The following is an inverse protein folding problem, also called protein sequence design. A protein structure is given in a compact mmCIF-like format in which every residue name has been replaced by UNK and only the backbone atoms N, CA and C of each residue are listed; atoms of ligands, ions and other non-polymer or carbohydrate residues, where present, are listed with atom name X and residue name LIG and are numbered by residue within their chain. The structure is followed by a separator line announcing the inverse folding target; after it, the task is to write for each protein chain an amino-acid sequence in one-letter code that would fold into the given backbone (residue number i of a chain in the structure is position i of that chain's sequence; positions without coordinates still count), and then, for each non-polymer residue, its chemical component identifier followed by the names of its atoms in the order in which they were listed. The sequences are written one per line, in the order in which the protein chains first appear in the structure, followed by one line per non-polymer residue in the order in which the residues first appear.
data_IF_167029775847
#
_entry.id   IF_167029775847
#
_cell.length_a   1.000
_cell.length_b   1.000
_cell.length_c   1.000
_cell.angle_alpha   90.00
_cell.angle_beta   90.00
_cell.angle_gamma   90.00
#
_symmetry.space_group_name_H-M   'P 1'
#
loop_
_entity.id
_entity.type
_entity.pdbx_description
1 polymer ?
#
# COMPACT_ATOMS: atom_id res chain seq x y z
N UNK A 1 15.21 -17.37 -13.71
CA UNK A 1 13.05 -18.06 -13.52
C UNK A 1 12.50 -16.54 -13.54
N UNK A 2 11.19 -16.30 -14.04
CA UNK A 2 11.20 -14.76 -14.63
C UNK A 2 10.00 -15.33 -13.21
N UNK A 3 10.33 -14.62 -12.07
CA UNK A 3 8.88 -14.92 -11.13
C UNK A 3 9.03 -13.24 -10.84
N UNK A 4 7.86 -12.14 -11.12
CA UNK A 4 7.46 -11.20 -10.67
C UNK A 4 6.47 -11.46 -9.95
N UNK A 5 6.43 -12.08 -8.81
CA UNK A 5 5.10 -11.56 -7.82
C UNK A 5 4.58 -10.47 -8.00
N UNK A 6 3.59 -9.98 -9.03
CA UNK A 6 3.38 -8.98 -9.03
C UNK A 6 2.51 -8.59 -7.62
N UNK A 7 2.93 -7.53 -6.68
CA UNK A 7 3.21 -6.81 -5.63
C UNK A 7 2.35 -5.86 -6.63
N UNK A 8 0.94 -5.48 -6.85
CA UNK A 8 -0.05 -5.16 -7.35
C UNK A 8 -0.01 -3.76 -6.44
N UNK A 9 0.98 -2.61 -7.09
CA UNK A 9 0.85 -1.39 -6.55
C UNK A 9 0.28 -0.36 -7.76
N UNK A 10 -0.98 0.21 -6.87
CA UNK A 10 -2.05 1.31 -7.20
C UNK A 10 -1.43 2.38 -7.04
N UNK A 11 -1.31 3.10 -8.38
CA UNK A 11 -1.07 4.32 -8.18
C UNK A 11 -2.17 5.21 -8.67
N UNK A 12 -2.58 6.36 -7.42
CA UNK A 12 -3.76 7.25 -7.47
C UNK A 12 -3.09 8.38 -7.48
N UNK A 13 -3.02 9.47 -8.94
CA UNK A 13 -3.20 10.52 -9.14
C UNK A 13 -4.14 11.29 -9.10
N UNK A 14 -3.94 12.62 -9.20
CA UNK A 14 -4.90 13.48 -9.34
C UNK A 14 -5.71 13.43 -10.36
N UNK A 15 -4.89 13.17 -11.27
CA UNK A 15 -6.30 12.33 -12.74
C UNK A 15 -7.45 11.35 -12.86
N UNK A 16 -7.23 10.71 -11.41
CA UNK A 16 -7.78 9.40 -11.48
C UNK A 16 -9.31 10.16 -10.56
N UNK A 17 -10.62 9.34 -11.06
CA UNK A 17 -11.90 9.92 -10.34
C UNK A 17 -11.65 9.59 -8.79
N UNK A 18 -11.46 8.60 -8.64
CA UNK A 18 -11.12 8.09 -6.61
C UNK A 18 -9.64 9.13 -6.59
N UNK A 19 -9.00 9.82 -6.69
CA UNK A 19 -7.85 10.63 -5.80
C UNK A 19 -8.71 10.86 -4.72
N UNK A 20 -9.48 12.19 -4.90
CA UNK A 20 -10.29 13.27 -3.99
C UNK A 20 -10.84 11.67 -2.65
N UNK A 21 -11.49 10.86 -3.40
CA UNK A 21 -12.04 10.48 -2.31
C UNK A 21 -11.21 9.44 -1.97
N UNK A 22 -10.25 9.20 -2.21
CA UNK A 22 -8.56 8.28 -1.05
C UNK A 22 -8.19 9.67 -0.67
N UNK A 23 -8.02 10.59 -1.23
CA UNK A 23 -6.83 11.93 -0.27
C UNK A 23 -8.38 11.78 0.97
N UNK A 24 -9.66 12.18 0.97
CA UNK A 24 -10.53 12.10 2.17
C UNK A 24 -10.80 11.09 2.95
N UNK A 25 -10.72 9.83 2.38
CA UNK A 25 -10.68 8.88 3.37
C UNK A 25 -9.33 8.61 4.21
N UNK A 26 -8.13 9.25 3.60
CA UNK A 26 -6.86 9.61 4.44
C UNK A 26 -6.42 10.77 5.00
N UNK A 27 -7.79 11.43 5.46
CA UNK A 27 -7.65 12.87 5.62
C UNK A 27 -6.52 13.50 5.45
N UNK A 28 -6.24 13.30 3.92
CA UNK A 28 -5.71 14.20 3.41
C UNK A 28 -5.95 15.01 2.84
N UNK A 29 -5.22 16.47 2.39
CA UNK A 29 -5.58 17.72 1.95
C UNK A 29 -5.56 17.36 0.23
N UNK A 30 -6.38 16.91 -0.89
CA UNK A 30 -5.84 16.80 -2.54
C UNK A 30 -5.25 17.83 -3.25
N UNK A 31 -5.28 19.12 -2.48
CA UNK A 31 -4.88 20.48 -3.10
C UNK A 31 -3.45 20.14 -2.98
N UNK A 32 -2.54 19.81 -1.81
CA UNK A 32 -1.36 19.50 -1.40
C UNK A 32 -0.66 18.18 -2.23
N UNK A 33 -1.74 17.12 -2.22
CA UNK A 33 -0.90 15.79 -2.84
C UNK A 33 -0.88 15.90 -4.32
N UNK A 34 0.27 15.22 -4.45
CA UNK A 34 0.55 14.62 -6.55
C UNK A 34 -0.36 13.42 -6.54
N UNK A 35 0.31 12.52 -5.86
CA UNK A 35 -0.25 10.99 -6.04
C UNK A 35 0.30 10.37 -5.36
N UNK A 36 -0.79 9.39 -4.89
CA UNK A 36 -0.55 8.26 -3.58
C UNK A 36 -0.09 7.08 -4.13
N UNK A 37 0.52 6.02 -3.69
CA UNK A 37 0.76 4.68 -4.12
C UNK A 37 0.37 3.92 -3.14
N UNK A 38 -0.73 2.85 -3.03
CA UNK A 38 -1.55 2.09 -2.50
C UNK A 38 -0.62 1.06 -2.85
N UNK A 39 -0.29 0.02 -2.01
CA UNK A 39 -0.15 -1.40 -1.63
C UNK A 39 -0.48 -2.85 -1.67
N UNK A 40 -1.33 -3.31 -2.75
CA UNK A 40 -2.13 -4.09 -2.39
C UNK A 40 -1.19 -5.55 -2.32
N UNK A 41 -1.67 -6.31 -1.06
CA UNK A 41 -0.91 -7.42 -0.60
C UNK A 41 -1.80 -8.70 -1.02
N UNK A 42 -2.36 -8.59 -2.55
CA UNK A 42 -3.11 -9.99 -2.78
C UNK A 42 -2.15 -11.52 -3.15
N UNK A 43 -0.84 -11.23 -3.52
CA UNK A 43 -0.26 -12.51 -3.63
C UNK A 43 1.41 -11.81 -3.04
N UNK A 44 1.92 -11.58 -1.95
CA UNK A 44 3.33 -11.23 -1.69
C UNK A 44 3.44 -12.45 -1.41
N UNK A 45 4.37 -13.44 -1.98
CA UNK A 45 4.58 -14.80 -1.59
C UNK A 45 6.03 -14.52 -1.00
N UNK A 46 6.14 -14.26 0.41
CA UNK A 46 7.32 -13.74 1.04
C UNK A 46 8.76 -14.80 0.97
N UNK A 47 8.71 -15.90 0.52
CA UNK A 47 9.25 -17.12 0.27
C UNK A 47 10.86 -16.39 -0.10
N UNK A 48 10.92 -15.40 -0.82
CA UNK A 48 12.11 -14.75 -1.53
C UNK A 48 13.12 -13.78 -0.30
N UNK A 49 12.57 -13.96 1.09
CA UNK A 49 13.20 -13.03 1.80
C UNK A 49 14.27 -14.62 2.55
N UNK A 50 14.31 -15.38 2.60
CA UNK A 50 15.00 -16.61 2.87
C UNK A 50 16.22 -17.08 2.51
N UNK A 51 17.10 -15.95 2.41
CA UNK A 51 18.50 -15.99 2.21
C UNK A 51 19.38 -15.31 3.01
N UNK A 52 18.92 -15.43 4.36
CA UNK A 52 19.78 -15.14 5.39
C UNK A 52 19.43 -16.26 6.70
N UNK A 53 19.99 -17.23 6.79
CA UNK A 53 20.38 -18.62 7.79
C UNK A 53 19.39 -19.43 8.34
N UNK A 54 19.72 -20.52 8.16
CA UNK A 54 18.73 -22.11 9.37
C UNK A 54 18.90 -21.15 10.53
N UNK A 55 17.68 -21.06 11.24
CA UNK A 55 17.42 -21.10 12.55
C UNK A 55 16.37 -20.21 13.22
N UNK A 56 14.44 -20.71 12.74
CA UNK A 56 13.95 -21.15 14.00
C UNK A 56 12.62 -21.47 13.17
N UNK A 57 11.55 -21.77 13.32
CA UNK A 57 10.18 -22.06 12.75
C UNK A 57 9.68 -21.02 12.55
N UNK A 58 10.38 -20.01 11.29
CA UNK A 58 9.59 -19.01 11.20
C UNK A 58 7.91 -18.89 10.64
N UNK A 59 7.39 -18.34 11.95
CA UNK A 59 5.93 -18.46 11.69
C UNK A 59 5.94 -17.29 10.40
N UNK A 60 4.85 -17.41 9.41
CA UNK A 60 4.47 -17.11 8.21
C UNK A 60 4.43 -15.23 8.81
N UNK A 61 5.09 -14.37 8.49
CA UNK A 61 4.81 -13.30 8.84
C UNK A 61 3.94 -12.57 7.99
N UNK A 62 3.12 -12.87 8.78
CA UNK A 62 1.86 -11.67 8.11
C UNK A 62 1.81 -10.31 8.74
N UNK A 63 1.54 -9.56 7.55
CA UNK A 63 1.62 -7.79 7.66
C UNK A 63 0.41 -7.77 8.30
N UNK A 64 0.69 -6.86 9.20
CA UNK A 64 -0.26 -6.35 10.15
C UNK A 64 -1.40 -5.33 9.37
N UNK A 65 -0.28 -4.53 8.83
CA UNK A 65 -1.17 -3.56 8.36
C UNK A 65 -0.19 -3.19 6.95
N UNK A 66 -1.46 -1.80 6.03
CA UNK A 66 -1.14 -2.04 4.56
C UNK A 66 -0.14 -0.57 4.46
N UNK A 67 0.34 -0.42 3.64
CA UNK A 67 1.20 0.91 3.44
C UNK A 67 0.74 1.83 2.29
N UNK A 68 0.91 2.83 2.50
CA UNK A 68 0.41 3.64 1.73
C UNK A 68 1.33 5.09 1.22
N UNK A 69 1.76 5.15 0.22
CA UNK A 69 2.87 6.15 0.12
C UNK A 69 2.51 7.25 -0.70
N UNK A 70 2.69 8.83 -0.08
CA UNK A 70 1.71 10.03 -0.26
C UNK A 70 2.83 10.64 -0.65
N UNK A 71 2.86 11.56 -2.31
CA UNK A 71 3.52 11.88 -2.40
C UNK A 71 3.28 13.62 -2.87
N UNK A 72 3.35 14.61 -1.86
CA UNK A 72 3.51 15.67 -1.77
C UNK A 72 4.05 16.82 -2.91
N UNK A 73 3.13 17.48 -3.42
CA UNK A 73 3.39 18.45 -4.36
C UNK A 73 4.80 19.19 -4.35
N UNK A 74 5.00 20.04 -2.69
CA UNK A 74 6.38 20.10 -2.39
C UNK A 74 7.90 19.35 -2.22
N UNK A 75 7.16 18.23 -2.81
CA UNK A 75 8.63 17.37 -3.15
C UNK A 75 8.36 16.16 -1.62
N UNK A 76 7.62 16.35 -0.28
CA UNK A 76 7.80 16.26 0.70
C UNK A 76 7.32 14.55 0.33
N UNK A 77 7.62 13.59 0.93
CA UNK A 77 6.71 11.92 1.12
C UNK A 77 6.38 12.13 2.45
N UNK A 78 5.53 11.04 2.75
CA UNK A 78 4.94 10.90 3.79
C UNK A 78 4.75 9.53 3.30
N UNK A 79 4.55 8.18 4.75
CA UNK A 79 3.74 7.15 4.61
C UNK A 79 2.75 6.97 5.89
N UNK A 80 1.99 6.23 4.97
CA UNK A 80 0.59 6.18 6.01
C UNK A 80 0.84 4.42 6.57
N UNK A 81 0.35 4.10 7.58
CA UNK A 81 0.45 2.76 7.97
C UNK A 81 -1.20 2.28 8.01
N UNK A 82 -1.99 1.56 7.38
CA UNK A 82 -3.32 1.15 7.83
C UNK A 82 -3.22 -0.36 8.13
N UNK A 83 -3.86 -0.32 9.64
CA UNK A 83 -4.57 -1.82 9.56
C UNK A 83 -5.47 -2.70 8.60
N UNK A 84 -4.63 -3.94 8.81
CA UNK A 84 -5.29 -4.94 7.82
C UNK A 84 -6.75 -4.90 8.57
N UNK A 85 -7.78 -5.01 7.33
CA UNK A 85 -9.23 -5.81 7.72
C UNK A 85 -9.96 -4.24 8.78
N UNK A 86 -9.21 -3.26 8.81
CA UNK A 86 -9.41 -1.79 9.74
C UNK A 86 -11.12 -1.56 8.02
N UNK A 87 -11.45 -0.94 8.80
CA UNK A 87 -13.03 0.15 8.00
C UNK A 87 -11.84 0.89 7.09
N UNK A 88 -10.98 1.43 7.27
CA UNK A 88 -10.38 2.23 6.59
C UNK A 88 -9.58 1.34 5.35
N UNK A 89 -9.05 0.30 5.79
CA UNK A 89 -8.04 -0.85 4.38
C UNK A 89 -9.69 -1.19 3.67
N UNK A 90 -10.94 -2.28 4.20
CA UNK A 90 -11.94 -2.27 3.59
C UNK A 90 -12.58 -1.00 2.49
N UNK A 91 -12.76 -0.24 3.10
CA UNK A 91 -12.78 1.00 1.91
C UNK A 91 -12.12 1.27 0.79
N UNK A 92 -10.84 1.69 1.29
CA UNK A 92 -9.66 1.90 0.24
C UNK A 92 -9.62 0.26 -1.12
N UNK A 93 -9.75 -0.92 -0.57
CA UNK A 93 -9.92 -2.10 -1.04
C UNK A 93 -11.02 -1.50 -2.41
N UNK A 94 -11.97 -1.33 -1.38
CA UNK A 94 -13.56 -1.22 -2.32
C UNK A 94 -13.90 0.04 -3.28
N UNK A 95 -12.82 0.87 -3.27
CA UNK A 95 -12.61 1.80 -3.67
C UNK A 95 -11.35 1.64 -5.23
N UNK A 96 -10.88 1.05 -4.47
CA UNK A 96 -9.29 0.89 -5.12
C UNK A 96 -9.44 -0.32 -6.54
N UNK A 97 -10.81 -1.16 -5.90
CA UNK A 97 -10.97 -2.58 -6.62
C UNK A 97 -9.53 -3.73 -6.40
#
# INVERSE_FOLDING_TARGET
MDYPGRMSQKVVSRSDPMFTEVCELLELDPEQVDYLIYEDFEDVDYSMYEDFDEAESAEPWQPESRLVEVFFLDGTREEIEIELDSELDEALKRLLG
#
